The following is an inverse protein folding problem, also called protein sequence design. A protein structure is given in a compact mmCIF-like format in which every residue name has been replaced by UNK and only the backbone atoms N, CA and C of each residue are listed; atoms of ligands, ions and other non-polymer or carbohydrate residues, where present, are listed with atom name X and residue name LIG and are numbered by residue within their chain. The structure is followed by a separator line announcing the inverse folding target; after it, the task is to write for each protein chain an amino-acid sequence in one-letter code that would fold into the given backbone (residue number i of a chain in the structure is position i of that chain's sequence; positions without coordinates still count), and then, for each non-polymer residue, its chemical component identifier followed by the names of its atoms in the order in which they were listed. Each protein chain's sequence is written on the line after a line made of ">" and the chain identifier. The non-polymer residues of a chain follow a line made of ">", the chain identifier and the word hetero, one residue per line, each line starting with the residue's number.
data_IF_014710077407
#
_entry.id   IF_014710077407
#
_cell.length_a   1.000
_cell.length_b   1.000
_cell.length_c   1.000
_cell.angle_alpha   90.00
_cell.angle_beta   90.00
_cell.angle_gamma   90.00
#
_symmetry.space_group_name_H-M   'P 1'
#
loop_
_entity.id
_entity.type
_entity.pdbx_description
1 polymer ?
#
# COMPACT_ATOMS: atom_id res chain seq x y z
N UNK A 1 9.66 20.83 -13.81
CA UNK A 1 8.93 22.40 -12.98
C UNK A 1 8.59 21.82 -12.07
N UNK A 2 8.27 22.44 -10.96
CA UNK A 2 7.09 22.28 -9.67
C UNK A 2 6.55 23.37 -9.34
N UNK A 3 5.34 22.92 -8.70
CA UNK A 3 4.56 24.33 -8.68
C UNK A 3 3.59 23.07 -7.29
N UNK A 4 3.69 24.41 -6.25
CA UNK A 4 3.34 23.58 -4.86
C UNK A 4 2.63 25.24 -4.35
N UNK A 5 1.19 24.98 -4.61
CA UNK A 5 0.38 25.99 -3.94
C UNK A 5 -0.74 25.53 -3.15
N UNK A 6 -0.47 24.46 -2.48
CA UNK A 6 -1.13 23.55 -1.48
C UNK A 6 -1.23 24.74 0.34
N UNK A 7 -1.99 24.15 0.88
CA UNK A 7 -2.96 24.77 2.12
C UNK A 7 -2.64 26.69 2.07
N UNK A 8 -3.37 27.16 0.83
CA UNK A 8 -3.68 28.34 0.84
C UNK A 8 -5.47 28.12 0.93
N UNK A 9 -6.17 29.50 0.20
CA UNK A 9 -7.53 29.71 0.28
C UNK A 9 -7.58 29.65 -1.08
N UNK A 10 -6.95 29.34 -1.87
CA UNK A 10 -7.41 29.26 -3.31
C UNK A 10 -8.92 28.40 -3.39
N UNK A 11 -9.95 29.39 -4.39
CA UNK A 11 -10.69 29.03 -4.70
C UNK A 11 -11.40 29.12 -5.95
N UNK A 12 -12.44 28.75 -6.62
CA UNK A 12 -13.12 28.50 -8.31
C UNK A 12 -12.51 27.57 -8.79
N UNK A 13 -12.41 27.72 -10.07
CA UNK A 13 -11.81 26.24 -11.16
C UNK A 13 -10.98 26.49 -11.42
N UNK A 14 -10.03 24.96 -11.46
CA UNK A 14 -8.76 25.18 -12.33
C UNK A 14 -8.68 25.46 -13.14
N UNK A 15 -8.22 26.18 -14.20
CA UNK A 15 -8.43 26.56 -15.12
C UNK A 15 -7.49 25.58 -16.35
N UNK A 16 -8.52 25.52 -17.07
CA UNK A 16 -8.15 24.84 -18.54
C UNK A 16 -6.77 24.67 -18.60
N UNK A 17 -5.99 26.14 -18.88
CA UNK A 17 -4.83 26.75 -19.38
C UNK A 17 -3.92 25.89 -18.68
N UNK A 18 -3.86 24.89 -17.37
CA UNK A 18 -3.25 24.38 -16.26
C UNK A 18 -2.44 23.43 -17.77
N UNK A 19 -2.96 22.60 -18.60
CA UNK A 19 -2.51 22.16 -19.41
C UNK A 19 -1.34 22.37 -20.80
N UNK A 20 -1.46 23.63 -20.61
CA UNK A 20 -0.48 24.51 -21.67
C UNK A 20 0.83 24.40 -20.54
N UNK A 21 1.09 24.23 -19.01
CA UNK A 21 2.57 23.72 -18.67
C UNK A 21 3.25 22.65 -18.78
N UNK A 22 3.45 22.23 -20.36
CA UNK A 22 3.87 20.90 -20.60
C UNK A 22 5.14 20.12 -19.30
N UNK A 23 5.92 21.04 -19.15
CA UNK A 23 7.16 21.05 -18.75
C UNK A 23 7.42 20.85 -17.04
N UNK A 24 5.82 20.92 -16.46
CA UNK A 24 5.43 20.73 -15.05
C UNK A 24 5.65 19.28 -14.79
N UNK A 25 6.76 19.14 -13.95
CA UNK A 25 6.79 17.42 -13.18
C UNK A 25 5.75 17.65 -11.92
N UNK A 26 5.77 18.68 -10.87
CA UNK A 26 4.98 18.54 -10.26
C UNK A 26 3.79 19.32 -9.74
N UNK A 27 2.66 19.38 -9.34
CA UNK A 27 1.82 20.01 -9.24
C UNK A 27 1.24 19.53 -7.98
N UNK A 28 1.07 20.55 -6.72
CA UNK A 28 0.25 20.23 -5.64
C UNK A 28 -0.65 21.36 -5.31
N UNK A 29 -1.51 21.17 -5.49
CA UNK A 29 -2.98 21.87 -5.00
C UNK A 29 -3.72 21.53 -4.00
N UNK A 30 -3.50 20.90 -3.02
CA UNK A 30 -3.80 19.95 -1.88
C UNK A 30 -4.44 21.43 -1.03
N UNK A 31 -5.47 21.02 -0.28
CA UNK A 31 -5.88 21.60 1.19
C UNK A 31 -6.21 23.32 0.78
N UNK A 32 -6.97 23.28 -0.10
CA UNK A 32 -7.50 24.64 -0.84
C UNK A 32 -9.28 24.42 -0.99
N UNK A 33 -9.78 25.37 -1.41
CA UNK A 33 -11.15 25.31 -1.76
C UNK A 33 -11.71 25.49 -2.95
N UNK A 34 -10.70 24.50 -4.24
CA UNK A 34 -10.92 24.49 -5.38
C UNK A 34 -12.37 23.72 -5.76
N UNK A 35 -13.12 24.30 -6.80
CA UNK A 35 -14.42 24.00 -6.93
C UNK A 35 -14.68 23.27 -8.39
N UNK A 36 -15.65 22.87 -8.68
CA UNK A 36 -15.89 22.53 -10.20
C UNK A 36 -14.74 21.02 -10.67
N UNK A 37 -14.90 21.15 -11.76
CA UNK A 37 -14.58 19.10 -12.55
C UNK A 37 -12.76 19.56 -12.87
N UNK A 38 -11.79 19.13 -12.55
CA UNK A 38 -10.51 18.65 -13.15
C UNK A 38 -10.10 18.58 -14.96
N UNK A 39 -9.93 19.65 -14.94
CA UNK A 39 -9.99 19.79 -16.27
C UNK A 39 -9.15 19.26 -17.57
N UNK A 40 -9.84 18.52 -18.13
CA UNK A 40 -9.06 17.59 -18.72
C UNK A 40 -7.85 17.65 -19.79
N UNK A 41 -7.31 18.80 -20.08
CA UNK A 41 -6.37 19.52 -19.93
C UNK A 41 -4.88 18.92 -19.62
N UNK A 42 -5.06 18.78 -18.01
CA UNK A 42 -4.65 18.30 -17.12
C UNK A 42 -3.68 17.48 -17.17
N UNK A 43 -4.50 16.04 -18.48
CA UNK A 43 -3.70 15.08 -19.38
C UNK A 43 -2.75 15.04 -19.80
N UNK A 44 -2.92 16.75 -20.69
CA UNK A 44 -1.72 16.92 -21.94
C UNK A 44 -0.38 17.04 -20.77
N UNK A 45 -0.45 17.26 -19.66
CA UNK A 45 0.83 17.53 -18.66
C UNK A 45 1.64 15.91 -19.05
N UNK A 46 2.48 15.98 -19.50
CA UNK A 46 3.72 14.28 -19.62
C UNK A 46 4.32 14.17 -19.54
N UNK A 47 5.20 15.42 -18.40
CA UNK A 47 6.43 15.51 -17.93
C UNK A 47 6.04 15.49 -16.22
N UNK A 48 4.34 15.52 -15.92
CA UNK A 48 4.15 15.13 -14.44
C UNK A 48 4.13 13.76 -14.22
N UNK A 49 5.44 14.13 -12.67
CA UNK A 49 5.58 12.63 -12.14
C UNK A 49 4.63 12.79 -10.49
N UNK A 50 4.46 14.25 -9.96
CA UNK A 50 3.53 14.14 -8.54
C UNK A 50 2.38 15.34 -9.05
N UNK A 51 1.12 14.53 -9.06
CA UNK A 51 0.59 15.34 -9.04
C UNK A 51 -0.72 15.60 -7.23
N UNK A 52 -1.08 16.10 -6.79
CA UNK A 52 -1.57 16.20 -5.73
C UNK A 52 -2.74 17.51 -5.67
N UNK A 53 -4.66 16.98 -5.39
CA UNK A 53 -5.25 17.09 -5.47
C UNK A 53 -6.52 17.49 -4.35
N UNK A 54 -5.81 16.72 -3.14
CA UNK A 54 -6.27 15.92 -1.94
C UNK A 54 -7.08 17.37 -1.28
N UNK A 55 -8.29 17.08 -0.51
CA UNK A 55 -8.65 18.38 0.28
C UNK A 55 -9.02 19.27 -0.46
N UNK A 56 -10.11 19.48 -1.12
CA UNK A 56 -10.43 20.48 -2.26
C UNK A 56 -12.37 20.23 -2.45
N UNK A 57 -12.93 20.90 -2.84
CA UNK A 57 -14.02 20.37 -3.09
C UNK A 57 -14.90 20.18 -4.92
N UNK A 58 -13.61 19.43 -5.01
CA UNK A 58 -13.97 18.97 -6.66
C UNK A 58 -14.86 18.19 -6.71
N UNK A 59 -15.57 18.37 -8.12
CA UNK A 59 -16.76 17.45 -8.29
C UNK A 59 -16.43 16.46 -9.87
N UNK A 60 -17.01 15.69 -9.63
CA UNK A 60 -17.08 15.26 -11.46
C UNK A 60 -16.48 14.06 -12.05
N UNK A 61 -16.26 13.76 -13.12
CA UNK A 61 -15.59 12.54 -13.39
C UNK A 61 -13.47 12.67 -13.45
N UNK A 62 -13.13 12.12 -13.01
CA UNK A 62 -11.85 12.07 -13.13
C UNK A 62 -11.29 11.99 -14.80
N UNK A 63 -10.20 13.19 -15.19
CA UNK A 63 -9.80 12.97 -16.54
C UNK A 63 -8.96 11.38 -16.54
N UNK A 64 -9.09 10.44 -17.36
CA UNK A 64 -8.12 9.42 -17.70
C UNK A 64 -7.43 9.80 -18.72
N UNK A 65 -6.31 9.05 -18.82
CA UNK A 65 -5.59 9.22 -20.08
C UNK A 65 -3.54 10.10 -19.57
N UNK A 66 -3.26 9.87 -20.43
CA UNK A 66 -1.94 10.26 -20.42
C UNK A 66 -0.71 9.50 -19.20
N UNK A 67 -0.62 10.25 -18.08
CA UNK A 67 0.14 9.32 -16.93
C UNK A 67 -0.47 9.40 -15.27
N UNK A 68 -2.13 10.12 -15.79
CA UNK A 68 -2.96 10.14 -14.55
C UNK A 68 -2.92 8.98 -13.64
N UNK A 69 -3.19 7.78 -14.58
CA UNK A 69 -3.52 6.31 -14.08
C UNK A 69 -2.15 5.83 -13.24
N UNK A 70 -0.97 6.53 -13.94
CA UNK A 70 0.22 5.58 -13.32
C UNK A 70 0.45 6.57 -12.32
N UNK A 71 0.07 8.03 -12.02
CA UNK A 71 0.52 8.15 -11.14
C UNK A 71 -0.52 8.20 -9.84
N UNK A 72 -2.05 8.08 -9.92
CA UNK A 72 -2.77 7.12 -9.22
C UNK A 72 -2.23 5.78 -8.27
N UNK A 73 -1.96 5.20 -9.26
CA UNK A 73 -1.56 3.76 -9.22
C UNK A 73 -0.25 4.69 -7.79
N UNK A 74 0.81 4.90 -7.98
CA UNK A 74 1.99 5.15 -7.36
C UNK A 74 1.43 5.85 -6.05
N UNK A 75 0.43 7.40 -6.06
CA UNK A 75 -0.12 7.61 -4.86
C UNK A 75 -1.74 7.84 -4.88
N UNK A 76 -2.39 6.86 -4.49
CA UNK A 76 -3.28 6.90 -4.47
C UNK A 76 -4.45 8.03 -3.57
N UNK A 77 -3.83 8.55 -2.86
CA UNK A 77 -4.21 9.56 -2.15
C UNK A 77 -4.49 10.85 -2.43
N UNK A 78 -3.95 11.13 -3.77
CA UNK A 78 -4.08 12.45 -4.71
C UNK A 78 -5.33 13.26 -4.89
N UNK A 79 -6.44 12.19 -4.78
CA UNK A 79 -7.60 12.64 -5.26
C UNK A 79 -8.55 12.93 -3.51
N UNK A 80 -8.02 11.94 -2.48
CA UNK A 80 -8.95 12.22 -1.12
C UNK A 80 -9.26 13.30 -0.76
N UNK A 81 -10.64 13.70 0.37
CA UNK A 81 -11.16 14.69 0.18
C UNK A 81 -12.18 15.36 -0.24
N UNK A 82 -12.05 15.16 -1.64
CA UNK A 82 -12.87 15.26 -2.89
C UNK A 82 -14.06 14.59 -3.27
N UNK A 83 -14.96 15.26 -1.80
CA UNK A 83 -16.44 14.01 -2.05
C UNK A 83 -17.03 13.85 -3.50
N UNK A 84 -17.18 15.04 -4.10
CA UNK A 84 -17.94 14.68 -5.76
C UNK A 84 -16.82 14.11 -6.35
N UNK A 85 -15.74 13.73 -6.44
CA UNK A 85 -14.94 13.46 -8.06
C UNK A 85 -15.81 11.59 -7.80
N UNK A 86 -15.60 11.06 -9.14
CA UNK A 86 -16.25 10.15 -9.66
C UNK A 86 -15.25 9.33 -10.55
N UNK A 87 -15.49 8.42 -11.27
CA UNK A 87 -15.08 7.83 -12.32
C UNK A 87 -14.37 6.56 -11.90
N UNK A 88 -13.49 5.66 -13.08
CA UNK A 88 -13.43 4.30 -13.17
C UNK A 88 -11.87 3.84 -12.32
N UNK A 89 -11.67 4.90 -12.42
CA UNK A 89 -10.01 5.32 -11.49
C UNK A 89 -10.30 4.62 -9.70
N UNK A 90 -11.39 5.60 -9.44
CA UNK A 90 -11.65 5.68 -8.22
C UNK A 90 -12.89 4.13 -7.52
N UNK A 91 -13.03 3.44 -9.08
CA UNK A 91 -14.25 3.13 -8.78
C UNK A 91 -15.57 3.25 -8.09
N UNK A 92 -15.69 4.47 -8.27
CA UNK A 92 -16.33 5.40 -8.15
C UNK A 92 -17.74 5.47 -9.31
N UNK A 93 -18.88 5.15 -9.27
CA UNK A 93 -19.65 5.24 -10.08
C UNK A 93 -20.41 6.96 -10.11
N UNK A 94 -20.17 8.02 -11.31
CA UNK A 94 -20.70 8.98 -11.66
C UNK A 94 -21.88 9.14 -11.27
N UNK A 95 -22.61 10.14 -11.33
CA UNK A 95 -24.18 10.30 -11.67
C UNK A 95 -24.37 9.94 -12.69
N UNK A 96 -25.23 9.57 -13.22
CA UNK A 96 -25.72 9.20 -13.99
C UNK A 96 -26.85 8.05 -14.14
N UNK A 97 -28.29 7.97 -14.63
CA UNK A 97 -29.59 7.29 -14.40
C UNK A 97 -29.57 6.68 -13.73
N UNK A 98 -28.42 5.83 -13.23
CA UNK A 98 -27.95 4.57 -12.41
C UNK A 98 -27.62 5.08 -11.20
N UNK A 99 -28.41 5.78 -10.06
CA UNK A 99 -27.29 5.98 -8.89
C UNK A 99 -27.71 4.64 -8.31
N UNK A 100 -26.73 4.00 -8.05
CA UNK A 100 -26.67 2.48 -7.08
C UNK A 100 -25.40 3.52 -5.92
N UNK A 101 -25.45 3.57 -4.77
CA UNK A 101 -25.11 3.59 -4.24
C UNK A 101 -23.49 2.97 -3.87
N UNK A 102 -22.20 3.05 -4.65
CA UNK A 102 -21.05 2.43 -4.10
C UNK A 102 -20.22 3.05 -3.28
N UNK A 103 -20.15 1.54 -2.43
CA UNK A 103 -19.21 1.74 -1.24
C UNK A 103 -17.68 1.29 -1.61
N UNK A 104 -16.99 1.11 -3.11
CA UNK A 104 -16.02 0.27 -3.04
C UNK A 104 -14.66 -0.20 -3.13
N UNK A 105 -14.00 1.37 -2.77
CA UNK A 105 -12.57 1.55 -2.60
C UNK A 105 -11.63 1.06 -1.83
N UNK A 106 -12.85 2.02 -0.49
CA UNK A 106 -12.29 1.74 0.72
C UNK A 106 -12.19 -0.29 1.30
N UNK A 107 -13.21 -0.78 0.88
CA UNK A 107 -13.80 -2.22 0.71
C UNK A 107 -12.67 -2.89 0.81
N UNK A 108 -11.82 -3.01 -0.43
CA UNK A 108 -11.09 -3.92 -1.01
C UNK A 108 -9.62 -4.08 0.19
N UNK A 109 -9.24 -3.04 0.28
CA UNK A 109 -8.34 -2.76 1.53
C UNK A 109 -8.64 -3.95 3.02
N UNK A 110 -9.65 -3.14 3.45
CA UNK A 110 -9.94 -4.19 5.19
C UNK A 110 -10.31 -5.18 4.41
N UNK A 111 -10.98 -5.48 3.36
CA UNK A 111 -11.34 -7.02 3.46
C UNK A 111 -9.93 -8.21 3.33
N UNK A 112 -9.33 -7.58 2.52
CA UNK A 112 -7.55 -8.45 2.66
C UNK A 112 -6.73 -8.05 3.62
N UNK A 113 -7.49 -7.11 4.96
CA UNK A 113 -6.58 -6.86 5.89
C UNK A 113 -7.28 -7.77 6.95
N UNK A 114 -8.90 -8.40 6.65
CA UNK A 114 -9.25 -9.07 7.76
C UNK A 114 -8.98 -10.37 7.46
N UNK A 115 -8.86 -10.69 6.03
CA UNK A 115 -8.59 -12.27 5.81
C UNK A 115 -6.83 -12.40 6.06
N UNK A 116 -5.84 -11.54 5.96
CA UNK A 116 -4.52 -11.58 6.35
C UNK A 116 -4.73 -11.97 8.09
N UNK A 117 -5.22 -11.07 8.65
CA UNK A 117 -5.73 -11.36 10.10
C UNK A 117 -6.29 -13.04 10.61
N UNK A 118 -7.40 -13.10 10.02
CA UNK A 118 -7.85 -14.44 9.66
C UNK A 118 -6.72 -15.81 9.75
N UNK A 119 -5.83 -15.64 8.99
CA UNK A 119 -5.01 -16.45 8.08
C UNK A 119 -4.26 -16.54 9.75
N UNK A 120 -3.43 -15.14 10.14
CA UNK A 120 -2.25 -15.11 11.32
C UNK A 120 -2.84 -15.88 12.50
N UNK A 121 -4.15 -15.65 12.85
CA UNK A 121 -5.07 -15.71 14.21
C UNK A 121 -5.22 -17.40 14.11
N UNK A 122 -5.40 -18.08 12.76
CA UNK A 122 -5.75 -19.42 12.74
C UNK A 122 -4.49 -20.22 12.85
N UNK A 123 -3.44 -19.31 12.08
CA UNK A 123 -2.01 -20.27 12.21
C UNK A 123 -1.35 -20.06 13.91
N UNK A 124 -1.64 -19.05 13.98
CA UNK A 124 -1.23 -19.22 15.70
C UNK A 124 -1.89 -19.88 16.94
N UNK A 125 -3.57 -20.11 16.82
CA UNK A 125 -4.67 -20.91 17.26
C UNK A 125 -4.24 -22.23 16.99
N UNK A 126 -3.76 -22.44 15.88
CA UNK A 126 -3.52 -24.21 15.14
C UNK A 126 -1.76 -24.57 15.90
N UNK A 127 -1.25 -23.58 15.95
CA UNK A 127 0.42 -23.59 16.72
C UNK A 127 0.15 -24.40 17.87
N UNK A 128 -0.58 -23.07 18.63
CA UNK A 128 -0.90 -23.96 20.54
C UNK A 128 -1.67 -24.81 20.21
N UNK A 129 -2.80 -25.33 19.49
CA UNK A 129 -3.10 -26.52 19.38
C UNK A 129 -2.16 -27.81 19.28
N UNK A 130 -0.92 -27.97 18.65
CA UNK A 130 -0.61 -28.96 18.46
C UNK A 130 0.64 -28.72 19.61
N UNK A 131 1.17 -27.59 19.74
CA UNK A 131 2.03 -27.21 21.29
C UNK A 131 1.66 -28.17 22.37
N UNK A 132 0.31 -27.59 22.54
CA UNK A 132 -0.55 -28.08 23.31
C UNK A 132 -0.41 -29.62 23.57
N UNK A 133 -0.97 -30.22 22.59
CA UNK A 133 -0.83 -31.75 22.70
C UNK A 133 0.23 -32.26 22.36
N UNK A 134 1.16 -31.70 22.50
CA UNK A 134 3.10 -32.71 22.33
C UNK A 134 3.20 -32.15 24.10
N UNK A 135 2.45 -31.77 24.55
CA UNK A 135 2.86 -31.10 25.84
C UNK A 135 2.16 -31.74 27.16
N UNK A 136 0.94 -31.99 26.91
CA UNK A 136 0.10 -32.60 27.89
C UNK A 136 0.26 -34.09 27.85
N UNK A 137 0.50 -34.69 26.54
CA UNK A 137 0.77 -36.03 26.72
C UNK A 137 2.42 -36.23 27.25
N UNK A 138 2.58 -36.75 27.86
CA UNK A 138 3.61 -37.08 28.85
C UNK A 138 4.74 -38.30 27.99
N UNK A 139 3.90 -39.27 27.75
CA UNK A 139 4.99 -39.74 26.62
C UNK A 139 5.68 -39.04 25.21
N UNK A 140 4.60 -38.74 25.05
CA UNK A 140 5.05 -37.47 23.55
C UNK A 140 5.78 -36.21 24.14
N UNK A 141 5.93 -35.39 25.15
CA UNK A 141 6.55 -34.93 25.62
C UNK A 141 8.13 -35.46 26.09
N UNK A 142 8.44 -36.55 26.27
CA UNK A 142 9.16 -37.05 26.38
C UNK A 142 10.20 -37.28 25.03
N UNK A 143 9.38 -38.14 24.12
CA UNK A 143 9.98 -38.28 22.90
C UNK A 143 10.24 -36.95 21.76
N UNK A 144 9.43 -36.06 22.02
CA UNK A 144 10.02 -34.76 21.37
C UNK A 144 11.01 -33.95 21.95
N UNK A 145 11.50 -33.82 23.59
CA UNK A 145 12.12 -33.34 24.28
C UNK A 145 13.81 -34.16 23.69
N UNK A 146 13.48 -35.44 23.90
CA UNK A 146 14.49 -36.31 23.39
C UNK A 146 15.46 -36.40 21.80
N UNK A 147 14.52 -36.01 20.73
CA UNK A 147 14.69 -35.36 19.42
C UNK A 147 15.32 -34.35 19.44
N UNK A 148 14.86 -32.99 20.27
CA UNK A 148 15.52 -31.85 19.94
C UNK A 148 16.72 -32.30 20.98
N UNK A 149 17.19 -32.79 22.12
CA UNK A 149 18.53 -32.94 22.53
C UNK A 149 19.33 -33.34 21.48
N UNK A 150 19.09 -34.62 20.77
CA UNK A 150 19.88 -35.45 19.73
C UNK A 150 20.38 -34.42 18.49
N UNK A 151 19.16 -33.66 17.95
CA UNK A 151 19.39 -32.56 17.19
C UNK A 151 20.80 -31.86 17.40
N UNK A 152 20.31 -30.79 18.36
CA UNK A 152 21.21 -29.92 19.40
C UNK A 152 22.73 -30.48 19.75
N UNK A 153 22.77 -31.55 19.88
CA UNK A 153 23.92 -32.39 20.12
C UNK A 153 24.91 -32.95 18.55
N UNK A 154 24.07 -33.19 17.99
CA UNK A 154 24.79 -33.11 16.39
C UNK A 154 25.35 -31.47 15.60
N UNK A 155 24.42 -30.73 15.81
CA UNK A 155 24.32 -29.43 15.58
C UNK A 155 25.75 -28.81 16.33
N UNK A 156 25.67 -29.09 17.77
CA UNK A 156 26.89 -28.33 18.37
C UNK A 156 28.30 -29.13 17.73
N UNK A 157 28.04 -30.47 17.71
CA UNK A 157 29.13 -31.16 17.62
C UNK A 157 29.73 -30.59 15.89
N UNK A 158 28.88 -30.07 15.01
CA UNK A 158 28.90 -30.07 13.57
C UNK A 158 29.73 -28.73 13.92
N UNK A 159 28.92 -28.02 14.38
CA UNK A 159 29.65 -26.43 14.85
C UNK A 159 31.14 -26.11 15.01
N UNK A 160 31.49 -27.08 16.40
CA UNK A 160 32.22 -27.00 17.04
C UNK A 160 33.88 -28.08 15.55
N UNK A 161 33.39 -28.64 15.33
CA UNK A 161 33.99 -28.97 14.45
C UNK A 161 34.46 -28.62 13.19
N UNK A 162 33.70 -28.17 13.06
CA UNK A 162 33.49 -27.05 11.64
C UNK A 162 34.18 -25.60 11.60
N UNK A 163 34.06 -25.04 13.25
CA UNK A 163 35.02 -24.06 13.55
C UNK A 163 36.30 -23.91 13.91
N UNK A 164 36.66 -25.37 14.29
CA UNK A 164 38.10 -25.81 14.70
C UNK A 164 38.59 -25.99 13.51
N UNK A 165 38.26 -26.45 12.39
CA UNK A 165 38.54 -26.86 10.71
C UNK A 165 38.76 -25.08 10.30
N UNK A 166 37.98 -24.53 10.14
CA UNK A 166 38.28 -22.89 10.19
C UNK A 166 39.43 -22.08 10.74
N UNK A 167 39.69 -21.87 11.41
CA UNK A 167 40.36 -21.81 12.58
C UNK A 167 41.51 -22.12 12.07
N UNK A 168 41.86 -23.22 11.98
CA UNK A 168 43.16 -24.02 11.78
C UNK A 168 43.88 -23.97 10.16
N UNK A 169 42.62 -23.30 9.23
CA UNK A 169 43.31 -22.60 8.23
C UNK A 169 43.74 -21.03 8.30
N UNK A 170 43.06 -20.41 8.77
CA UNK A 170 43.28 -19.31 9.17
C UNK A 170 45.02 -19.41 9.59
N UNK A 171 45.10 -19.80 10.63
CA UNK A 171 46.35 -19.68 11.26
C UNK A 171 47.54 -20.30 10.55
N UNK A 172 47.34 -21.64 9.06
CA UNK A 172 48.49 -21.85 8.47
C UNK A 172 48.60 -20.84 7.48
N UNK A 173 47.94 -19.67 6.87
CA UNK A 173 47.98 -18.48 6.15
C UNK A 173 48.97 -17.03 6.36
#
# INVERSE_FOLDING_TARGET
>A
LNLNLSLNHLSGHIPDKIGALISLESLDLSENKLSGEIPSSISKLTYLSTLNLSYNNLIGRIPSGGQLDTLYNNNPSMYDGNAGLCGDILKKKCPGNDASNDYGSYKDHYELLYLCFGLVIGFVLGLWVVFSTLLFKKSWRIAYFRLFDKVYDKAYVFLVVTWNSLASKEATK
#
